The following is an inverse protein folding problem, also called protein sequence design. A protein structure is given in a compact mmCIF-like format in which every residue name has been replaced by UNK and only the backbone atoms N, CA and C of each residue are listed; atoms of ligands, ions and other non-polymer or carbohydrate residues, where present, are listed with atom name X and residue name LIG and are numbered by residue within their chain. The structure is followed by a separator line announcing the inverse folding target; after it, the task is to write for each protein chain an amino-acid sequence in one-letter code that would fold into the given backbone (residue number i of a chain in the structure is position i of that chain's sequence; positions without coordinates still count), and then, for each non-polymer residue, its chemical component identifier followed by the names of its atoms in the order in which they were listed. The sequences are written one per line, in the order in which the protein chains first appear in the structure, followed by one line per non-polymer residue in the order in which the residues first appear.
data_IF_400822235885
#
_entry.id   IF_400822235885
#
_cell.length_a   1.000
_cell.length_b   1.000
_cell.length_c   1.000
_cell.angle_alpha   90.00
_cell.angle_beta   90.00
_cell.angle_gamma   90.00
#
_symmetry.space_group_name_H-M   'P 1'
#
loop_
_entity.id
_entity.type
_entity.pdbx_description
1 polymer ?
#
# COMPACT_ATOMS: atom_id res chain seq x y z
N UNK A 1 9.86 7.75 13.60
CA UNK A 1 10.37 8.43 12.47
C UNK A 1 10.24 7.74 11.23
N UNK A 2 9.59 8.18 9.95
CA UNK A 2 9.42 7.42 9.02
C UNK A 2 10.31 7.36 8.19
N UNK A 3 10.12 5.65 7.60
CA UNK A 3 10.55 5.33 6.43
C UNK A 3 10.79 6.44 4.95
N UNK A 4 12.30 6.79 5.04
CA UNK A 4 12.21 7.27 3.64
C UNK A 4 12.06 6.68 3.03
N UNK A 5 11.87 6.86 1.51
CA UNK A 5 11.73 5.59 0.07
C UNK A 5 12.65 4.84 -0.28
N UNK A 6 14.21 5.38 0.14
CA UNK A 6 15.23 3.97 -0.28
C UNK A 6 15.09 3.34 0.85
N UNK A 7 14.88 3.35 2.26
CA UNK A 7 14.17 2.75 3.46
C UNK A 7 13.37 1.79 3.07
N UNK A 8 12.11 2.29 2.15
CA UNK A 8 11.09 2.15 2.13
C UNK A 8 10.85 0.32 0.95
N UNK A 9 11.49 0.87 0.11
CA UNK A 9 12.36 -0.06 -1.19
C UNK A 9 13.17 -1.40 -0.42
N UNK A 10 14.06 -0.97 0.36
CA UNK A 10 15.00 -2.14 1.19
C UNK A 10 13.93 -2.73 1.89
N UNK A 11 13.36 -2.36 2.62
CA UNK A 11 12.60 -3.08 3.47
C UNK A 11 11.07 -3.95 2.69
N UNK A 12 10.68 -3.16 1.48
CA UNK A 12 10.07 -4.44 0.82
C UNK A 12 11.00 -5.50 -0.14
N UNK A 13 11.92 -5.45 -0.56
CA UNK A 13 13.18 -6.13 -0.98
C UNK A 13 13.70 -7.53 -0.26
N UNK A 14 14.09 -6.82 1.32
CA UNK A 14 14.14 -7.83 2.36
C UNK A 14 13.26 -8.24 2.80
N UNK A 15 11.44 -8.05 2.25
CA UNK A 15 10.88 -9.34 2.62
C UNK A 15 9.85 -8.59 4.13
N UNK A 16 10.36 -7.71 4.89
CA UNK A 16 9.98 -7.40 5.93
C UNK A 16 8.39 -6.64 5.68
N UNK A 17 8.43 -5.54 4.69
CA UNK A 17 7.18 -5.16 3.93
C UNK A 17 7.22 -6.17 2.89
N UNK A 18 5.65 -6.61 2.77
CA UNK A 18 5.53 -7.91 1.45
C UNK A 18 3.96 -6.76 0.99
N UNK A 19 3.76 -6.04 -0.08
CA UNK A 19 2.76 -5.30 -1.06
C UNK A 19 3.18 -6.33 -2.21
N UNK A 20 1.61 -6.86 -3.06
CA UNK A 20 1.45 -7.90 -4.29
C UNK A 20 0.47 -6.95 -4.85
N UNK A 21 0.31 -6.57 -5.91
CA UNK A 21 1.70 -6.63 -6.84
C UNK A 21 2.83 -5.78 -6.21
N UNK A 22 4.13 -5.55 -6.42
CA UNK A 22 5.07 -5.03 -5.98
C UNK A 22 4.99 -3.28 -6.31
N UNK A 23 4.82 -2.38 -5.53
CA UNK A 23 5.00 -0.83 -6.36
C UNK A 23 5.89 -0.94 -7.12
N UNK A 24 5.54 0.66 -7.99
CA UNK A 24 6.75 0.69 -9.10
C UNK A 24 7.41 1.52 -8.39
N UNK A 25 8.89 1.80 -8.42
CA UNK A 25 9.56 3.29 -7.59
C UNK A 25 9.26 4.12 -7.71
N UNK A 26 8.54 5.21 -8.96
CA UNK A 26 7.24 5.96 -9.09
C UNK A 26 6.27 5.98 -7.82
N UNK A 27 6.19 4.97 -7.96
CA UNK A 27 4.79 4.78 -6.61
C UNK A 27 5.39 5.22 -5.47
N UNK A 28 6.63 5.16 -5.19
CA UNK A 28 7.31 5.52 -3.71
C UNK A 28 8.02 6.57 -3.57
N UNK A 29 7.36 7.70 -3.09
CA UNK A 29 7.85 9.12 -2.73
C UNK A 29 8.10 9.52 -1.39
N UNK A 30 9.41 10.21 -1.36
CA UNK A 30 9.56 10.96 0.23
C UNK A 30 9.11 9.37 1.48
N UNK A 31 8.16 9.70 2.03
CA UNK A 31 7.84 8.86 3.22
C UNK A 31 6.62 7.83 3.05
N UNK A 32 6.50 7.68 1.94
CA UNK A 32 4.85 6.82 1.32
C UNK A 32 5.32 6.17 0.43
N UNK A 33 4.07 4.93 -0.17
CA UNK A 33 3.80 4.52 -0.79
C UNK A 33 2.50 4.74 -1.80
N UNK A 34 2.54 5.19 -2.61
CA UNK A 34 0.92 5.38 -3.11
C UNK A 34 0.25 3.76 -3.58
N UNK A 35 -1.08 3.71 -3.28
CA UNK A 35 -1.77 2.28 -3.49
C UNK A 35 -3.05 2.45 -4.60
N UNK A 36 -3.56 1.36 -5.25
CA UNK A 36 -4.58 1.50 -6.10
C UNK A 36 -5.94 0.89 -5.09
N UNK A 37 -7.11 2.05 -5.75
CA UNK A 37 -8.12 1.72 -5.45
C UNK A 37 -8.88 0.43 -6.51
N UNK A 38 -8.86 -0.83 -6.03
CA UNK A 38 -9.97 -2.03 -6.77
C UNK A 38 -11.05 -2.22 -6.80
N UNK A 39 -11.55 -2.65 -8.16
CA UNK A 39 -12.85 -3.03 -8.49
C UNK A 39 -13.64 -3.44 -7.61
N UNK A 40 -13.75 -3.73 -6.06
CA UNK A 40 -14.61 -4.51 -5.50
C UNK A 40 -15.11 -3.45 -4.75
N UNK A 41 -15.59 -3.31 -4.24
CA UNK A 41 -17.13 -2.55 -3.17
C UNK A 41 -18.07 -3.57 -2.03
N UNK A 42 -17.87 -3.50 -1.23
CA UNK A 42 -19.07 -3.98 0.20
C UNK A 42 -19.89 -3.34 0.28
N UNK A 43 -20.91 -3.17 0.30
CA UNK A 43 -21.82 -2.19 0.95
C UNK A 43 -23.23 -2.97 2.09
N UNK A 44 -22.97 -2.43 3.02
CA UNK A 44 -24.27 -2.79 4.02
C UNK A 44 -25.13 -2.42 4.18
N UNK A 45 -26.21 -3.18 4.07
CA UNK A 45 -27.64 -3.09 4.29
C UNK A 45 -28.20 -3.01 5.58
N UNK A 46 -28.33 -2.69 6.63
CA UNK A 46 -29.05 -2.56 7.74
C UNK A 46 -30.07 -1.98 7.76
N UNK A 47 -31.38 -3.35 7.29
CA UNK A 47 -32.68 -3.34 6.87
C UNK A 47 -33.01 -3.16 8.86
N UNK A 48 -33.13 -2.23 9.47
CA UNK A 48 -33.75 -2.39 10.82
C UNK A 48 -34.85 -2.18 10.23
N UNK A 49 -35.98 -3.28 10.26
CA UNK A 49 -37.26 -3.86 10.82
C UNK A 49 -37.55 -3.83 11.60
#
# INVERSE_FOLDING_TARGET
MRLSDGDIEQRIEQGSIAIEPAPAPESIAGISVDLRLANSFRVFSNNTV
#
